data_IF_291884697380
#
_entry.id   IF_291884697380
#
_cell.length_a   1.000
_cell.length_b   1.000
_cell.length_c   1.000
_cell.angle_alpha   90.00
_cell.angle_beta   90.00
_cell.angle_gamma   90.00
#
_symmetry.space_group_name_H-M   'P 1'
#
loop_
_entity.id
_entity.type
_entity.pdbx_description
1 polymer ?
#
# COMPACT_ATOMS: atom_id res chain seq x y z
N UNK A 1 -18.57 -24.45 -3.66
CA UNK A 1 -17.84 -23.04 -4.34
C UNK A 1 -18.24 -23.24 -5.30
N UNK A 2 -18.25 -21.70 -6.22
CA UNK A 2 -18.68 -22.38 -7.50
C UNK A 2 -17.30 -21.91 -7.99
N UNK A 3 -17.12 -22.55 -9.05
CA UNK A 3 -15.36 -22.91 -9.34
C UNK A 3 -15.43 -22.61 -10.81
N UNK A 4 -16.58 -21.46 -11.47
CA UNK A 4 -16.73 -21.40 -13.33
C UNK A 4 -17.29 -20.03 -12.93
N UNK A 5 -16.49 -18.84 -12.86
CA UNK A 5 -16.98 -17.56 -13.28
C UNK A 5 -17.19 -17.47 -14.49
N UNK A 6 -18.13 -16.14 -15.08
CA UNK A 6 -18.39 -15.87 -16.56
C UNK A 6 -17.72 -14.94 -16.87
N UNK A 7 -17.13 -14.74 -17.73
CA UNK A 7 -16.26 -13.43 -18.65
C UNK A 7 -16.75 -12.22 -18.29
N UNK A 8 -18.18 -12.22 -18.11
CA UNK A 8 -18.56 -11.01 -18.22
C UNK A 8 -18.89 -10.74 -16.58
N UNK A 9 -18.45 -11.79 -15.54
CA UNK A 9 -18.19 -11.50 -14.23
C UNK A 9 -17.34 -10.77 -13.91
N UNK A 10 -16.07 -11.75 -14.84
CA UNK A 10 -15.02 -11.26 -14.58
C UNK A 10 -14.44 -9.91 -15.02
N UNK A 11 -15.41 -9.43 -16.11
CA UNK A 11 -14.77 -8.14 -16.87
C UNK A 11 -15.36 -6.82 -15.72
N UNK A 12 -16.17 -7.14 -14.73
CA UNK A 12 -16.77 -6.10 -13.81
C UNK A 12 -15.40 -5.68 -13.22
N UNK A 13 -14.91 -6.68 -12.84
CA UNK A 13 -13.88 -6.61 -11.63
C UNK A 13 -12.61 -6.52 -12.01
N UNK A 14 -12.11 -6.56 -13.33
CA UNK A 14 -11.47 -6.17 -14.26
C UNK A 14 -11.64 -4.19 -14.64
N UNK A 15 -12.86 -3.90 -15.16
CA UNK A 15 -12.89 -2.19 -15.34
C UNK A 15 -12.75 -1.76 -13.57
N UNK A 16 -13.31 -2.41 -12.88
CA UNK A 16 -13.18 -1.99 -11.51
C UNK A 16 -11.57 -1.32 -10.82
N UNK A 17 -10.82 -2.95 -11.16
CA UNK A 17 -9.42 -3.08 -11.33
C UNK A 17 -8.45 -1.63 -11.51
N UNK A 18 -9.47 -1.52 -13.27
CA UNK A 18 -8.15 -0.84 -14.10
C UNK A 18 -8.70 1.08 -13.34
N UNK A 19 -9.68 1.24 -13.14
CA UNK A 19 -10.63 2.46 -12.71
C UNK A 19 -9.69 3.00 -11.54
N UNK A 20 -9.78 2.17 -10.62
CA UNK A 20 -9.08 2.21 -8.94
C UNK A 20 -7.37 2.78 -9.44
N UNK A 21 -6.91 1.70 -10.40
CA UNK A 21 -5.64 1.84 -11.00
C UNK A 21 -4.81 3.19 -11.59
N UNK A 22 -6.28 3.81 -12.44
CA UNK A 22 -5.81 4.92 -13.13
C UNK A 22 -5.94 6.08 -12.52
N UNK A 23 -6.68 5.97 -11.65
CA UNK A 23 -7.58 7.31 -10.65
C UNK A 23 -6.24 7.30 -9.64
N UNK A 24 -5.93 6.24 -9.41
CA UNK A 24 -4.64 6.19 -7.99
C UNK A 24 -3.18 6.98 -8.96
N UNK A 25 -2.94 6.86 -9.82
CA UNK A 25 -2.27 6.97 -10.83
C UNK A 25 -2.46 8.63 -11.48
N UNK A 26 -3.62 8.97 -11.55
CA UNK A 26 -3.49 9.97 -12.01
C UNK A 26 -3.41 11.71 -10.42
N UNK A 27 -4.25 10.86 -9.47
CA UNK A 27 -4.41 11.26 -8.28
C UNK A 27 -2.68 11.78 -7.75
N UNK A 28 -1.96 10.59 -7.74
CA UNK A 28 -0.53 10.80 -7.24
C UNK A 28 0.52 11.89 -8.11
N UNK A 29 -0.10 12.46 -9.78
CA UNK A 29 0.30 13.08 -10.50
C UNK A 29 0.07 13.92 -10.18
N UNK A 30 -0.68 14.42 -8.64
CA UNK A 30 -1.34 15.58 -8.57
C UNK A 30 -0.47 16.34 -7.80
N UNK A 31 -0.07 18.27 -7.91
CA UNK A 31 1.02 19.00 -6.96
C UNK A 31 0.81 18.52 -5.65
N UNK A 32 -0.57 18.14 -5.10
CA UNK A 32 -0.11 17.88 -3.72
C UNK A 32 -0.11 16.76 -3.51
N UNK A 33 0.39 15.37 -3.99
CA UNK A 33 1.35 14.93 -3.87
C UNK A 33 2.33 14.66 -4.27
N UNK A 34 2.68 15.99 -4.50
CA UNK A 34 4.80 15.47 -5.24
C UNK A 34 5.38 14.75 -4.16
N UNK A 35 5.36 14.73 -3.19
CA UNK A 35 6.38 13.94 -2.19
C UNK A 35 6.11 12.28 -2.86
N UNK A 36 5.16 12.19 -3.27
CA UNK A 36 5.09 10.33 -3.38
C UNK A 36 5.60 10.62 -5.34
N UNK A 37 5.98 11.60 -5.89
CA UNK A 37 6.43 11.25 -6.80
C UNK A 37 7.63 10.26 -7.38
N UNK A 38 7.58 9.19 -8.21
CA UNK A 38 8.08 7.80 -8.77
C UNK A 38 8.79 7.58 -7.29
N UNK A 39 7.56 7.01 -6.18
CA UNK A 39 8.03 6.01 -5.44
C UNK A 39 7.04 5.06 -6.03
N UNK A 40 7.72 3.99 -5.99
CA UNK A 40 6.92 2.59 -6.44
C UNK A 40 6.08 2.34 -5.50
N UNK A 41 4.85 0.87 -6.01
CA UNK A 41 4.14 0.45 -4.82
C UNK A 41 4.84 -0.74 -3.78
N UNK A 42 6.01 -1.00 -4.03
CA UNK A 42 7.25 -2.02 -3.08
C UNK A 42 7.62 -0.65 -2.29
N UNK A 43 8.12 0.43 -2.70
CA UNK A 43 8.56 1.30 -1.70
C UNK A 43 7.86 1.84 -0.46
N UNK A 44 6.26 2.12 -0.95
CA UNK A 44 5.13 2.34 -0.55
C UNK A 44 4.98 1.24 0.60
N UNK A 45 4.82 0.24 0.19
CA UNK A 45 4.88 -1.14 0.90
C UNK A 45 5.86 -0.76 2.02
N UNK A 46 6.81 -0.52 1.84
CA UNK A 46 7.91 -0.73 2.98
C UNK A 46 7.49 0.45 3.95
N UNK A 47 6.97 1.60 3.55
CA UNK A 47 6.77 2.88 4.66
C UNK A 47 5.73 2.63 5.21
N UNK A 48 4.44 1.51 4.36
CA UNK A 48 3.39 1.25 5.52
C UNK A 48 4.24 0.28 6.39
N UNK A 49 4.52 -0.97 6.14
CA UNK A 49 4.72 -1.70 7.22
C UNK A 49 5.75 -1.26 8.09
N UNK A 50 6.76 -0.09 8.51
CA UNK A 50 7.75 0.59 8.87
C UNK A 50 6.70 1.75 9.87
N UNK A 51 4.91 1.83 9.30
CA UNK A 51 4.57 2.69 10.06
C UNK A 51 3.38 1.63 11.16
N UNK A 52 3.37 0.61 11.20
CA UNK A 52 3.22 0.11 11.95
C UNK A 52 3.34 -0.77 12.50
N UNK A 53 4.30 -0.81 12.45
CA UNK A 53 5.83 -2.00 12.69
C UNK A 53 7.01 -1.61 12.85
N UNK A 54 7.18 0.03 13.47
CA UNK A 54 8.38 0.10 14.14
C UNK A 54 9.78 -0.39 14.44
N UNK A 55 10.78 -0.34 14.36
CA UNK A 55 12.20 -0.88 14.37
C UNK A 55 12.04 -2.37 13.76
N UNK A 56 11.74 -2.55 12.80
CA UNK A 56 11.53 -4.13 11.55
C UNK A 56 13.12 -3.71 10.98
N UNK A 57 13.14 -5.57 11.17
CA UNK A 57 14.70 -5.61 10.58
C UNK A 57 14.52 -6.02 9.16
N UNK A 58 15.06 -6.46 8.32
CA UNK A 58 15.05 -6.14 6.93
C UNK A 58 14.42 -7.67 6.33
N UNK A 59 14.90 -8.90 7.19
CA UNK A 59 14.10 -10.04 7.85
C UNK A 59 12.53 -10.05 7.48
N UNK A 60 12.23 -9.49 8.66
CA UNK A 60 10.87 -9.26 8.33
C UNK A 60 10.09 -8.73 7.71
N UNK A 61 10.58 -7.52 7.04
CA UNK A 61 10.04 -6.94 5.99
C UNK A 61 10.06 -7.29 4.35
N UNK A 62 10.97 -8.50 4.44
CA UNK A 62 11.50 -9.49 3.27
C UNK A 62 10.10 -10.77 3.52
N UNK A 63 10.13 -10.80 4.52
CA UNK A 63 8.50 -12.37 4.87
C UNK A 63 7.48 -11.71 4.53
N UNK A 64 7.41 -10.55 4.70
CA UNK A 64 5.80 -9.22 4.82
C UNK A 64 5.64 -9.67 3.41
N UNK A 65 6.72 -8.58 2.88
CA UNK A 65 6.37 -8.45 1.30
C UNK A 65 6.50 -9.74 0.09
N UNK A 66 7.39 -10.32 0.74
CA UNK A 66 7.37 -12.03 -0.32
C UNK A 66 8.48 -11.79 -1.22
N UNK A 67 9.25 -11.02 -1.13
CA UNK A 67 10.41 -10.47 -2.07
C UNK A 67 11.93 -11.00 -2.01
N UNK A 68 13.17 -11.09 -3.25
CA UNK A 68 14.35 -10.92 -2.79
C UNK A 68 15.39 -10.43 -1.87
N UNK A 69 16.03 -11.01 -0.97
CA UNK A 69 17.17 -10.04 -0.42
C UNK A 69 17.37 -8.87 -1.28
N UNK A 70 18.07 -9.30 -2.22
CA UNK A 70 18.82 -8.14 -3.20
C UNK A 70 17.52 -7.28 -3.57
N UNK A 71 16.00 -7.31 -4.10
CA UNK A 71 15.23 -6.86 -4.41
C UNK A 71 15.02 -5.51 -3.00
N UNK A 72 14.97 -6.22 -1.80
CA UNK A 72 14.34 -5.13 -0.53
C UNK A 72 15.57 -4.48 -0.33
N UNK A 73 16.90 -4.65 -0.56
CA UNK A 73 18.10 -4.30 -0.05
C UNK A 73 17.97 -2.57 -1.17
N UNK A 74 17.84 -2.93 -2.94
CA UNK A 74 18.08 -2.08 -4.08
C UNK A 74 16.63 -1.41 -3.12
N UNK A 75 15.41 -1.36 -2.74
CA UNK A 75 14.11 -0.82 -2.28
C UNK A 75 14.67 0.10 -1.28
N UNK A 76 14.95 -0.17 -0.18
CA UNK A 76 15.86 0.66 0.73
C UNK A 76 16.69 1.23 0.77
N UNK A 77 17.70 1.35 0.07
CA UNK A 77 18.42 1.79 -1.06
C UNK A 77 18.34 3.30 -1.56
N UNK A 78 16.87 3.20 -1.83
CA UNK A 78 16.64 4.58 -3.16
C UNK A 78 15.87 4.98 -1.71
N UNK A 79 15.16 4.55 -1.08
CA UNK A 79 14.48 5.16 0.02
C UNK A 79 15.48 6.09 1.25
N UNK A 80 15.73 5.43 1.63
CA UNK A 80 17.07 6.12 1.99
C UNK A 80 17.88 7.53 1.33
N UNK A 81 17.99 7.25 0.68
CA UNK A 81 18.68 7.99 -0.71
C UNK A 81 17.85 9.33 -0.83
N UNK A 82 16.31 9.10 -1.05
CA UNK A 82 15.10 9.63 -1.16
C UNK A 82 15.21 10.57 0.64
N UNK A 83 15.60 10.17 1.74
CA UNK A 83 15.59 10.74 2.93
C UNK A 83 14.23 10.17 3.96
N UNK A 84 13.54 9.06 3.16
CA UNK A 84 12.33 8.61 4.01
C UNK A 84 12.45 7.75 5.12
N UNK A 85 13.46 6.99 4.91
CA UNK A 85 14.05 5.45 6.00
C UNK A 85 15.39 6.20 5.97
N UNK A 86 16.14 5.58 7.44
CA UNK A 86 17.31 5.61 7.94
C UNK A 86 17.43 4.38 8.36
N UNK A 87 18.52 3.62 8.14
CA UNK A 87 19.23 2.15 9.41
C UNK A 87 19.98 2.93 10.92
N UNK A 88 19.26 1.88 11.25
CA UNK A 88 19.58 1.85 13.01
C UNK A 88 19.72 0.77 13.24
N UNK A 89 20.93 0.67 14.29
CA UNK A 89 21.84 -0.78 14.93
C UNK A 89 20.50 -1.24 16.06
N UNK A 90 20.12 -2.50 15.20
CA UNK A 90 18.41 -2.99 15.70
C UNK A 90 19.10 -3.49 17.30
N UNK A 91 18.07 -2.97 18.35
CA UNK A 91 17.82 -3.24 19.71
C UNK A 91 17.96 -4.80 19.89
N UNK A 92 16.80 -5.60 19.06
CA UNK A 92 16.76 -6.76 19.02
C UNK A 92 18.12 -7.63 18.37
N UNK A 93 19.24 -7.50 17.74
CA UNK A 93 20.06 -8.18 17.50
C UNK A 93 21.24 -7.14 16.87
N UNK A 94 22.24 -6.57 17.30
CA UNK A 94 23.41 -4.95 17.15
C UNK A 94 23.96 -5.88 16.38
N UNK A 95 23.90 -7.09 15.19
CA UNK A 95 24.30 -7.26 14.45
C UNK A 95 23.74 -7.06 13.44
N UNK A 96 22.74 -6.50 13.19
CA UNK A 96 21.60 -6.64 12.12
C UNK A 96 21.11 -4.72 12.38
N UNK A 97 20.91 -4.52 11.40
CA UNK A 97 19.99 -2.95 11.06
C UNK A 97 18.68 -3.01 11.27
N UNK A 98 17.49 -2.15 12.28
CA UNK A 98 16.27 -1.63 11.54
C UNK A 98 16.29 -0.70 10.64
N UNK A 99 14.87 -0.59 10.07
CA UNK A 99 14.76 0.68 9.46
C UNK A 99 13.90 1.09 10.23
N UNK A 100 13.79 2.20 10.51
CA UNK A 100 13.04 3.97 10.71
C UNK A 100 12.49 4.60 9.87
N UNK A 101 11.22 5.13 9.80
CA UNK A 101 10.73 6.28 9.08
C UNK A 101 11.26 7.72 9.78
N UNK A 102 11.93 8.38 8.55
CA UNK A 102 12.29 9.76 8.91
C UNK A 102 11.20 11.02 9.09
N UNK A 103 10.99 12.04 9.18
CA UNK A 103 10.02 13.02 8.97
C UNK A 103 9.41 12.38 7.85
N UNK A 104 10.38 12.94 6.58
CA UNK A 104 10.25 13.13 5.34
C UNK A 104 8.84 11.52 5.26
N UNK A 105 9.50 10.44 5.73
CA UNK A 105 9.08 9.28 5.42
C UNK A 105 7.41 9.22 5.51
N UNK A 106 7.47 9.67 7.25
CA UNK A 106 6.02 9.66 7.84
C UNK A 106 5.11 10.70 6.69
N UNK A 107 5.58 11.81 6.39
CA UNK A 107 5.05 12.73 5.97
C UNK A 107 4.36 12.03 4.14
N UNK A 108 5.55 11.23 3.65
CA UNK A 108 5.10 10.46 2.40
C UNK A 108 3.67 9.54 2.81
N UNK A 109 4.02 9.11 3.81
CA UNK A 109 3.15 8.12 4.54
C UNK A 109 1.60 8.65 4.51
N UNK A 110 1.61 9.33 4.89
CA UNK A 110 0.15 10.15 5.60
C UNK A 110 0.08 10.88 4.32
N UNK A 111 0.19 11.07 2.90
CA UNK A 111 0.15 11.64 1.73
C UNK A 111 0.10 10.89 1.04
N UNK A 112 0.21 9.29 1.14
CA UNK A 112 -0.22 8.24 1.01
C UNK A 112 -1.73 7.99 0.98
N UNK A 113 -2.15 7.92 2.37
CA UNK A 113 -2.97 7.81 2.84
C UNK A 113 -4.28 8.46 2.56
N UNK A 114 -4.33 9.76 2.64
CA UNK A 114 -4.85 11.21 1.90
C UNK A 114 -5.21 10.71 0.18
N UNK A 115 -4.40 10.36 -0.42
CA UNK A 115 -4.29 10.04 -1.68
C UNK A 115 -5.38 8.56 -2.01
N UNK A 116 -5.34 7.32 -1.21
CA UNK A 116 -5.93 6.81 -0.78
C UNK A 116 -7.55 6.41 0.01
N UNK A 117 -7.67 7.68 0.35
CA UNK A 117 -8.96 8.23 0.93
C UNK A 117 -9.40 8.77 0.22
N UNK A 118 -9.02 9.56 -0.94
CA UNK A 118 -9.30 10.66 -1.73
C UNK A 118 -10.78 9.28 -2.70
N UNK A 119 -9.69 8.38 -3.06
CA UNK A 119 -10.51 7.22 -3.98
C UNK A 119 -11.35 6.74 -3.31
N UNK A 120 -11.39 6.08 -2.27
CA UNK A 120 -12.29 5.27 -1.64
C UNK A 120 -13.54 6.23 -1.09
N UNK A 121 -13.20 7.30 -0.78
CA UNK A 121 -14.57 8.47 -1.10
C UNK A 121 -15.50 8.63 -2.02
N UNK A 122 -14.39 8.58 -3.69
CA UNK A 122 -15.38 8.46 -4.59
C UNK A 122 -15.90 7.57 -4.98
N UNK A 123 -15.64 6.32 -4.86
CA UNK A 123 -15.86 5.23 -4.46
C UNK A 123 -17.00 4.73 -4.15
N UNK A 124 -17.29 4.88 -2.64
CA UNK A 124 -18.42 4.79 -1.62
C UNK A 124 -19.48 6.29 -2.31
N UNK A 125 -19.09 6.91 -2.68
CA UNK A 125 -20.07 8.36 -2.93
C UNK A 125 -20.60 7.81 -4.30
N UNK A 126 -20.34 6.67 -5.26
CA UNK A 126 -20.52 6.32 -6.13
C UNK A 126 -22.17 5.40 -6.58
N UNK A 127 -22.41 4.87 -4.38
CA UNK A 127 -23.40 4.24 -4.47
C UNK A 127 -23.78 5.24 -3.92
N UNK A 128 -25.10 5.84 -4.66
CA UNK A 128 -26.35 6.76 -4.11
C UNK A 128 -27.31 6.36 -2.85
N UNK A 129 -27.12 5.05 -3.16
CA UNK A 129 -28.27 4.61 -1.37
C UNK A 129 -27.28 3.85 -0.26
N UNK A 130 -27.61 4.38 0.50
CA UNK A 130 -27.00 3.99 1.99
C UNK A 130 -26.91 2.65 1.97
N UNK A 131 -28.16 1.67 1.57
CA UNK A 131 -28.50 0.40 1.41
C UNK A 131 -27.01 -0.73 0.72
N UNK A 132 -26.58 0.39 -0.98
CA UNK A 132 -25.70 -0.16 -1.33
C UNK A 132 -24.53 -0.45 -0.77
N UNK A 133 -24.47 1.32 -0.26
CA UNK A 133 -23.33 1.39 0.51
C UNK A 133 -22.65 0.01 1.56
N UNK A 134 -23.46 0.15 2.21
CA UNK A 134 -23.86 -1.27 3.17
C UNK A 134 -23.63 -2.51 3.02
N UNK A 135 -24.09 -3.25 1.98
CA UNK A 135 -24.37 -4.23 1.17
C UNK A 135 -22.38 -4.13 0.53
N UNK A 136 -22.25 -3.11 0.15
CA UNK A 136 -20.95 -3.43 -0.75
C UNK A 136 -19.55 -3.47 0.51
N UNK A 137 -19.70 -3.09 1.40
CA UNK A 137 -18.99 -2.82 2.47
C UNK A 137 -19.08 -4.22 3.43
N UNK A 138 -20.03 -5.18 3.67
CA UNK A 138 -20.75 -6.22 4.13
C UNK A 138 -20.17 -7.53 3.10
N UNK A 139 -19.72 -7.35 1.87
CA UNK A 139 -19.32 -7.65 1.10
C UNK A 139 -17.62 -8.10 0.86
N UNK A 140 -17.58 -6.41 0.76
CA UNK A 140 -15.98 -6.18 0.92
C UNK A 140 -15.25 -6.88 2.08
N UNK A 141 -15.81 -7.04 3.27
CA UNK A 141 -15.47 -7.54 4.60
C UNK A 141 -15.40 -9.32 4.31
N UNK A 142 -16.33 -9.61 3.83
CA UNK A 142 -16.33 -11.39 2.93
C UNK A 142 -14.95 -11.34 2.53
N UNK A 143 -14.43 -10.57 1.56
CA UNK A 143 -13.07 -11.11 0.85
C UNK A 143 -12.02 -10.64 1.57
N UNK A 144 -12.16 -9.75 2.44
CA UNK A 144 -10.57 -9.54 2.92
C UNK A 144 -10.62 -10.55 4.18
N UNK A 145 -11.86 -11.06 4.47
CA UNK A 145 -11.32 -12.30 5.83
C UNK A 145 -11.39 -14.05 4.88
N UNK A 146 -11.57 -13.89 3.47
CA UNK A 146 -11.21 -15.00 2.69
C UNK A 146 -10.02 -15.41 2.13
N UNK A 147 -9.60 -13.94 1.62
CA UNK A 147 -8.81 -13.78 0.67
C UNK A 147 -7.11 -13.53 1.48
N UNK A 148 -6.66 -14.42 1.99
CA UNK A 148 -4.87 -14.79 2.27
C UNK A 148 -3.94 -13.84 1.96
N UNK A 149 -3.16 -12.45 2.23
CA UNK A 149 -1.98 -12.28 1.59
C UNK A 149 -0.89 -13.06 2.10
#
# INVERSE_FOLDING_TARGET
MRKNFKNEELKIIDEIYHLFYTKMLNIRNNKKFKKLENVTDLEMGVLHILTYKPDCIMREIREYLKISRSTLTGVIDRLEKRGFVKRVISEKDRRSFSLELTREGKIAQVKHEEMERTIYKEVLASLEEDEDIDEFLRLSKKIIKNIKV
#
